data_IF_096413961611
#
_entry.id   IF_096413961611
#
_cell.length_a   1.000
_cell.length_b   1.000
_cell.length_c   1.000
_cell.angle_alpha   90.00
_cell.angle_beta   90.00
_cell.angle_gamma   90.00
#
_symmetry.space_group_name_H-M   'P 1'
#
loop_
_entity.id
_entity.type
_entity.pdbx_description
1 polymer ?
#
# COMPACT_ATOMS: atom_id res chain seq x y z
N UNK A 1 -0.65 -17.34 -0.66
CA UNK A 1 -0.54 -18.61 0.69
C UNK A 1 -0.98 -17.68 2.09
N UNK A 2 -2.23 -17.48 3.08
CA UNK A 2 -1.93 -17.17 3.71
C UNK A 2 -1.16 -17.96 5.43
N UNK A 3 -0.61 -17.20 6.10
CA UNK A 3 0.09 -17.63 7.72
C UNK A 3 0.01 -17.06 8.46
N UNK A 4 0.22 -17.13 9.41
CA UNK A 4 0.61 -16.64 10.97
C UNK A 4 2.08 -16.66 10.63
N UNK A 5 2.87 -15.34 11.25
CA UNK A 5 4.10 -15.11 10.74
C UNK A 5 4.43 -13.97 12.15
N UNK A 6 5.34 -14.40 13.48
CA UNK A 6 5.40 -13.23 13.75
C UNK A 6 6.54 -12.30 13.18
N UNK A 7 6.83 -10.72 13.21
CA UNK A 7 7.19 -10.08 12.86
C UNK A 7 8.15 -9.20 14.06
N UNK A 8 8.79 -8.38 13.77
CA UNK A 8 9.38 -7.48 14.96
C UNK A 8 9.09 -6.26 14.23
N UNK A 9 8.02 -5.31 15.02
CA UNK A 9 7.59 -3.74 14.53
C UNK A 9 8.50 -2.86 15.09
N UNK A 10 8.98 -2.79 15.99
CA UNK A 10 10.02 -1.81 16.32
C UNK A 10 11.04 -2.78 17.33
N UNK A 11 11.83 -2.59 17.63
CA UNK A 11 13.18 -2.93 18.44
C UNK A 11 12.47 -3.96 19.93
N UNK A 12 12.86 -5.19 20.17
CA UNK A 12 12.04 -5.87 20.55
C UNK A 12 10.89 -6.03 21.19
N UNK A 13 9.94 -5.36 19.64
CA UNK A 13 8.44 -5.65 19.99
C UNK A 13 7.90 -6.36 18.84
N UNK A 14 8.00 -7.71 19.26
CA UNK A 14 6.89 -8.62 18.07
C UNK A 14 5.63 -8.54 17.91
N UNK A 15 4.98 -8.67 16.83
CA UNK A 15 3.60 -8.77 16.24
C UNK A 15 3.15 -9.97 15.45
N UNK A 16 2.48 -10.43 16.32
CA UNK A 16 1.54 -11.39 16.14
C UNK A 16 0.79 -11.21 14.29
N UNK A 17 1.25 -11.58 13.34
CA UNK A 17 0.86 -11.22 12.71
C UNK A 17 0.16 -12.30 11.45
N UNK A 18 -0.69 -11.92 10.87
CA UNK A 18 -1.74 -12.26 9.49
C UNK A 18 -0.83 -12.48 8.01
N UNK A 19 -0.22 -13.01 7.85
CA UNK A 19 0.27 -12.28 6.11
C UNK A 19 0.17 -13.26 5.21
N UNK A 20 -0.08 -12.61 3.83
CA UNK A 20 -0.28 -13.11 2.31
C UNK A 20 1.48 -13.40 2.15
N UNK A 21 1.89 -14.71 1.48
CA UNK A 21 3.36 -15.04 1.68
C UNK A 21 4.21 -14.55 2.38
N UNK A 22 4.19 -14.82 3.58
CA UNK A 22 5.32 -14.34 4.92
C UNK A 22 5.90 -12.78 4.45
N UNK A 23 4.99 -12.25 4.29
CA UNK A 23 5.46 -10.68 4.29
C UNK A 23 4.10 -9.70 4.80
N UNK A 24 4.12 -8.99 5.05
CA UNK A 24 3.26 -7.26 5.41
C UNK A 24 4.21 -6.20 4.69
N UNK A 25 3.11 -5.12 3.58
CA UNK A 25 2.11 -5.58 3.20
C UNK A 25 2.45 -7.26 2.27
N UNK A 26 0.87 -7.79 2.03
CA UNK A 26 1.29 -8.60 1.01
C UNK A 26 2.09 -8.60 -0.42
N UNK A 27 1.95 -9.39 -1.31
CA UNK A 27 2.62 -9.38 -2.62
C UNK A 27 1.49 -8.11 -3.56
N UNK A 28 2.12 -7.53 -4.04
CA UNK A 28 1.60 -6.60 -4.73
C UNK A 28 1.48 -7.32 -6.25
N UNK A 29 0.19 -7.07 -6.82
CA UNK A 29 -0.42 -7.46 -7.61
C UNK A 29 -0.54 -7.05 -8.48
N UNK A 30 0.15 -6.96 -10.20
CA UNK A 30 -0.20 -5.83 -11.03
C UNK A 30 -0.42 -6.51 -12.38
N UNK A 31 -1.09 -6.24 -13.08
CA UNK A 31 -2.01 -7.25 -14.20
C UNK A 31 -2.53 -5.45 -15.23
N UNK A 32 -2.46 -6.39 -16.89
CA UNK A 32 -2.91 -4.65 -17.50
C UNK A 32 -5.06 -5.13 -17.70
N UNK A 33 -5.13 -3.67 -18.21
CA UNK A 33 -6.44 -3.52 -18.27
C UNK A 33 -7.42 -4.81 -19.06
N UNK A 34 -8.41 -5.59 -18.58
CA UNK A 34 -8.87 -6.70 -19.67
C UNK A 34 -8.08 -8.01 -19.87
N UNK A 35 -7.04 -8.03 -18.44
CA UNK A 35 -6.16 -9.32 -18.33
C UNK A 35 -7.49 -10.41 -17.48
N UNK A 36 -7.19 -11.56 -17.91
CA UNK A 36 -7.91 -12.61 -17.08
C UNK A 36 -7.21 -13.26 -15.88
N UNK A 37 -7.50 -12.50 -14.53
CA UNK A 37 -7.10 -12.93 -13.31
C UNK A 37 -7.44 -14.58 -12.90
N UNK A 38 -6.32 -15.00 -12.10
CA UNK A 38 -6.27 -16.54 -11.66
C UNK A 38 -5.68 -16.07 -10.16
N UNK A 39 -6.16 -15.81 -9.47
CA UNK A 39 -5.47 -16.17 -7.78
C UNK A 39 -5.60 -17.27 -6.84
N UNK A 40 -4.77 -18.10 -6.79
CA UNK A 40 -4.85 -19.09 -5.77
C UNK A 40 -4.92 -18.90 -4.49
N UNK A 41 -5.62 -18.58 -3.29
CA UNK A 41 -5.80 -18.55 -1.95
C UNK A 41 -5.32 -20.17 -1.17
N UNK A 42 -3.95 -20.46 -0.86
CA UNK A 42 -4.26 -21.11 0.14
C UNK A 42 -3.90 -21.23 1.36
N UNK A 43 -4.76 -21.19 2.36
CA UNK A 43 -4.30 -21.30 3.88
C UNK A 43 -4.05 -22.15 4.61
N UNK A 44 -2.64 -21.90 5.36
CA UNK A 44 -1.76 -22.62 5.95
C UNK A 44 -1.40 -21.75 7.27
N UNK A 45 -2.75 -21.10 7.62
CA UNK A 45 -3.04 -20.49 9.33
C UNK A 45 -3.83 -21.25 10.02
N UNK A 46 -3.86 -20.89 11.45
CA UNK A 46 -5.08 -21.61 12.35
C UNK A 46 -6.40 -21.00 11.80
N UNK A 47 -6.56 -19.66 11.40
CA UNK A 47 -7.50 -19.70 11.21
C UNK A 47 -8.29 -19.25 9.80
N UNK A 48 -10.31 -19.16 9.94
CA UNK A 48 -10.21 -19.17 8.05
C UNK A 48 -10.10 -17.97 7.98
N UNK A 49 -9.72 -17.68 6.39
CA UNK A 49 -9.04 -16.45 5.68
C UNK A 49 -10.04 -16.37 4.14
N UNK A 50 -9.90 -15.31 3.81
CA UNK A 50 -10.93 -14.98 2.47
C UNK A 50 -9.50 -13.89 1.43
N UNK A 51 -9.66 -13.81 0.39
CA UNK A 51 -9.20 -12.40 -0.27
C UNK A 51 -10.52 -11.66 -0.76
N UNK A 52 -10.63 -10.66 -0.50
CA UNK A 52 -11.70 -9.66 -1.02
C UNK A 52 -10.64 -8.73 -1.96
N UNK A 53 -11.23 -8.39 -3.14
CA UNK A 53 -9.97 -7.50 -4.38
C UNK A 53 -11.07 -6.13 -4.29
N UNK A 54 -10.79 -4.81 -4.40
CA UNK A 54 -11.55 -3.62 -4.84
C UNK A 54 -11.12 -4.36 -6.78
N UNK A 55 -12.51 -3.95 -7.16
CA UNK A 55 -12.41 -4.31 -8.39
C UNK A 55 -13.42 -4.43 -9.03
N UNK A 56 -13.82 -4.80 -10.11
CA UNK A 56 -15.38 -5.61 -10.58
C UNK A 56 -15.07 -6.78 -11.09
N UNK A 57 -15.94 -7.79 -9.96
CA UNK A 57 -15.92 -8.96 -10.12
C UNK A 57 -17.44 -9.39 -9.61
N UNK A 58 -17.84 -11.09 -9.97
CA UNK A 58 -18.83 -11.26 -9.39
C UNK A 58 -19.15 -11.30 -7.84
N UNK A 59 -20.05 -11.69 -7.91
CA UNK A 59 -20.42 -11.54 -6.26
C UNK A 59 -19.83 -13.21 -5.44
N UNK A 60 -20.28 -14.20 -6.56
CA UNK A 60 -19.55 -15.48 -5.95
C UNK A 60 -18.07 -15.58 -5.91
N UNK A 61 -17.38 -14.84 -6.39
CA UNK A 61 -15.88 -14.46 -5.90
C UNK A 61 -15.25 -13.58 -5.55
N UNK A 62 -16.26 -12.67 -4.72
CA UNK A 62 -16.02 -11.66 -3.77
C UNK A 62 -15.47 -11.53 -2.58
N UNK A 63 -14.92 -12.74 -2.25
CA UNK A 63 -14.24 -13.08 -0.70
C UNK A 63 -14.87 -12.86 0.38
N UNK A 64 -16.32 -12.70 0.48
CA UNK A 64 -16.97 -12.58 1.90
C UNK A 64 -17.25 -13.69 2.28
N UNK A 65 -17.45 -13.76 3.58
CA UNK A 65 -17.84 -15.28 4.32
C UNK A 65 -19.87 -15.01 4.16
N UNK A 66 -19.57 -16.58 3.66
CA UNK A 66 -21.48 -17.06 3.33
C UNK A 66 -21.71 -16.35 1.88
N UNK A 67 -21.30 -15.79 1.39
CA UNK A 67 -21.69 -15.54 -0.28
C UNK A 67 -20.21 -16.53 -1.39
N UNK A 68 -20.81 -17.28 -2.19
CA UNK A 68 -19.84 -18.07 -3.62
C UNK A 68 -19.26 -18.67 -2.84
N UNK A 69 -17.70 -18.54 -3.34
CA UNK A 69 -16.80 -19.27 -3.11
C UNK A 69 -16.38 -19.72 -1.22
N UNK A 70 -16.82 -18.29 -0.72
CA UNK A 70 -17.25 -18.23 1.07
C UNK A 70 -15.19 -18.04 1.90
N UNK A 71 -15.80 -18.90 3.38
CA UNK A 71 -14.48 -18.99 3.92
C UNK A 71 -13.56 -19.60 3.53
N UNK A 72 -12.20 -20.11 3.29
CA UNK A 72 -11.21 -20.61 2.85
C UNK A 72 -10.50 -21.14 4.19
N UNK A 73 -10.72 -22.64 4.68
CA UNK A 73 -10.55 -22.96 6.12
C UNK A 73 -9.32 -23.22 6.47
N UNK A 74 -8.37 -23.25 6.82
CA UNK A 74 -7.48 -24.46 7.84
C UNK A 74 -6.92 -25.36 6.62
N UNK A 75 -5.97 -25.60 5.96
CA UNK A 75 -5.67 -26.56 5.16
C UNK A 75 -6.42 -26.49 3.96
N UNK A 76 -7.32 -25.79 3.35
CA UNK A 76 -7.51 -25.56 2.42
C UNK A 76 -7.43 -24.58 1.55
N UNK A 77 -7.75 -24.66 0.24
CA UNK A 77 -7.37 -23.82 -1.12
C UNK A 77 -9.11 -23.25 -2.05
N UNK A 78 -8.48 -22.38 -2.17
CA UNK A 78 -10.17 -21.57 -3.01
C UNK A 78 -8.84 -20.76 -4.21
N UNK A 79 -9.63 -20.76 -5.89
CA UNK A 79 -9.19 -20.24 -7.08
C UNK A 79 -10.80 -18.84 -6.88
N UNK A 80 -9.77 -17.22 -6.88
CA UNK A 80 -10.44 -15.95 -7.45
C UNK A 80 -10.17 -16.02 -8.91
N UNK A 81 -11.11 -15.67 -9.75
CA UNK A 81 -10.84 -15.65 -10.98
C UNK A 81 -12.31 -14.43 -11.22
N UNK A 82 -11.20 -13.22 -12.33
CA UNK A 82 -12.40 -12.29 -12.89
C UNK A 82 -10.96 -11.54 -14.01
N UNK A 83 -11.80 -10.64 -14.42
CA UNK A 83 -11.19 -9.39 -15.49
C UNK A 83 -10.89 -8.56 -14.52
N UNK A 84 -9.14 -8.10 -14.95
CA UNK A 84 -8.78 -6.66 -14.46
C UNK A 84 -9.39 -5.53 -15.05
N UNK A 85 -10.43 -4.97 -14.08
CA UNK A 85 -11.10 -3.73 -14.39
C UNK A 85 -11.78 -3.14 -13.40
N UNK A 86 -12.00 -1.57 -13.24
CA UNK A 86 -11.28 -0.36 -14.20
C UNK A 86 -9.93 -0.61 -14.66
N UNK A 87 -8.73 -0.16 -15.32
CA UNK A 87 -7.38 0.60 -14.87
C UNK A 87 -7.62 1.11 -13.40
N UNK A 88 -6.72 1.17 -12.70
CA UNK A 88 -6.16 2.04 -11.98
C UNK A 88 -5.75 1.50 -10.66
N UNK A 89 -5.22 1.70 -9.43
CA UNK A 89 -4.96 1.69 -8.41
C UNK A 89 -5.99 0.73 -7.24
N UNK A 90 -5.85 0.06 -6.74
CA UNK A 90 -6.68 -0.42 -5.87
C UNK A 90 -6.13 -1.74 -5.00
N UNK A 91 -6.52 -2.59 -4.01
CA UNK A 91 -6.02 -3.38 -2.95
C UNK A 91 -6.75 -4.36 -2.61
N UNK A 92 -6.53 -5.29 -2.19
CA UNK A 92 -6.94 -6.47 -1.53
C UNK A 92 -6.83 -6.70 0.01
N UNK A 93 -7.80 -7.36 0.76
CA UNK A 93 -7.39 -7.64 2.07
C UNK A 93 -8.56 -9.10 2.42
N UNK A 94 -7.77 -9.14 3.95
CA UNK A 94 -9.40 -10.50 4.17
C UNK A 94 -10.65 -9.62 4.28
N UNK A 95 -11.67 -10.65 4.39
CA UNK A 95 -12.65 -10.16 4.77
C UNK A 95 -13.54 -10.49 5.61
N UNK A 96 -13.13 -11.67 6.63
CA UNK A 96 -13.29 -12.38 7.42
C UNK A 96 -13.53 -11.96 8.85
N UNK A 97 -14.72 -11.77 9.59
CA UNK A 97 -15.47 -11.40 11.45
C UNK A 97 -14.14 -12.29 12.35
N UNK A 98 -13.80 -11.37 12.64
CA UNK A 98 -14.13 -9.61 13.41
C UNK A 98 -12.90 -8.86 12.19
N UNK A 99 -13.60 -8.05 11.30
CA UNK A 99 -12.97 -7.23 10.07
C UNK A 99 -11.84 -6.88 10.28
N UNK A 100 -11.73 -6.19 11.53
CA UNK A 100 -10.71 -5.02 11.94
C UNK A 100 -9.84 -6.01 12.11
N UNK A 101 -9.70 -7.10 12.94
CA UNK A 101 -8.62 -7.95 13.54
C UNK A 101 -7.88 -8.39 12.31
N UNK A 102 -8.52 -8.99 11.08
CA UNK A 102 -7.92 -9.64 10.09
C UNK A 102 -6.78 -8.78 9.52
N UNK A 103 -7.19 -7.49 8.78
CA UNK A 103 -6.78 -6.44 8.22
C UNK A 103 -5.79 -5.33 8.85
N UNK A 104 -5.64 -5.26 10.42
CA UNK A 104 -5.28 -5.01 11.08
C UNK A 104 -3.45 -6.01 11.52
N UNK A 105 -3.75 -7.23 11.33
CA UNK A 105 -3.05 -8.21 11.31
C UNK A 105 -2.03 -8.39 10.50
N UNK A 106 -2.35 -8.05 9.20
CA UNK A 106 -1.28 -7.63 7.99
C UNK A 106 -1.85 -8.27 6.85
N UNK A 107 -3.30 -9.18 6.79
CA UNK A 107 -4.15 -9.43 5.40
C UNK A 107 -4.49 -8.34 4.88
N UNK A 108 -3.55 -7.64 3.68
CA UNK A 108 -3.79 -6.23 2.89
C UNK A 108 -2.33 -6.64 1.63
N UNK A 109 -2.56 -6.13 0.77
CA UNK A 109 -1.81 -5.71 -0.25
C UNK A 109 -2.00 -4.94 -1.16
N UNK A 110 -1.41 -4.60 -1.86
CA UNK A 110 -1.55 -3.54 -3.59
C UNK A 110 -2.21 -3.97 -4.85
N UNK A 111 -2.66 -4.02 -5.29
CA UNK A 111 -3.39 -4.47 -6.79
C UNK A 111 -3.77 -3.58 -7.61
N UNK A 112 -2.42 -3.10 -8.78
CA UNK A 112 -2.23 -2.39 -9.79
C UNK A 112 -3.18 -3.09 -10.99
N UNK A 113 -3.76 -2.29 -11.97
CA UNK A 113 -4.19 -2.30 -13.20
C UNK A 113 -3.83 -1.44 -13.99
N UNK A 114 -2.61 -1.63 -14.73
CA UNK A 114 -2.73 -0.90 -15.81
C UNK A 114 -3.37 -0.21 -16.81
N UNK A 115 -3.45 1.08 -17.28
CA UNK A 115 -4.32 0.95 -18.45
C UNK A 115 -3.87 0.24 -19.42
N UNK A 116 -4.86 -0.04 -20.37
CA UNK A 116 -4.03 -0.54 -21.73
C UNK A 116 -3.15 0.70 -23.02
N UNK A 117 -3.52 1.92 -22.64
CA UNK A 117 -2.25 2.79 -23.35
C UNK A 117 -1.63 3.10 -21.74
N UNK A 118 -0.75 2.98 -22.09
CA UNK A 118 0.79 3.05 -20.82
C UNK A 118 0.79 4.25 -19.94
N UNK A 119 0.99 4.84 -19.11
CA UNK A 119 0.88 6.06 -18.75
C UNK A 119 2.90 6.09 -19.01
N UNK A 120 3.28 7.57 -18.90
CA UNK A 120 4.51 7.51 -19.29
C UNK A 120 5.85 7.09 -17.78
N UNK A 121 6.89 6.43 -18.79
CA UNK A 121 7.58 5.88 -17.55
C UNK A 121 8.11 6.41 -16.56
N UNK A 122 8.13 5.99 -15.43
CA UNK A 122 8.21 6.77 -14.24
C UNK A 122 9.08 5.56 -13.33
N UNK A 123 10.32 6.23 -12.41
CA UNK A 123 10.76 5.41 -11.10
C UNK A 123 9.25 4.91 -10.20
N UNK A 124 9.19 3.79 -10.13
CA UNK A 124 7.46 3.29 -9.51
C UNK A 124 7.68 2.74 -8.08
N UNK A 125 6.90 3.33 -7.05
CA UNK A 125 6.97 3.03 -6.11
C UNK A 125 5.32 2.64 -5.07
N UNK A 126 5.53 1.66 -4.67
CA UNK A 126 4.56 1.30 -3.82
C UNK A 126 4.36 1.41 -2.55
N UNK A 127 3.59 2.21 -1.69
CA UNK A 127 3.55 2.97 -0.25
C UNK A 127 2.19 2.14 0.05
N UNK A 128 2.18 1.67 1.03
CA UNK A 128 1.04 0.71 1.93
C UNK A 128 0.97 1.46 3.25
N UNK A 129 0.00 2.37 3.80
CA UNK A 129 0.30 2.88 4.89
C UNK A 129 -0.50 2.18 5.75
N UNK A 130 0.35 1.86 6.47
CA UNK A 130 -0.93 0.77 7.68
C UNK A 130 -0.28 1.02 9.12
N UNK A 131 -0.91 0.41 10.38
CA UNK A 131 -0.74 1.03 11.83
C UNK A 131 -0.57 -0.71 12.37
N UNK A 132 -0.01 -0.77 13.77
CA UNK A 132 0.17 -2.12 14.74
C UNK A 132 -0.52 -1.34 15.83
N UNK A 133 -1.79 -2.57 16.38
CA UNK A 133 -2.29 -2.69 17.76
C UNK A 133 -1.62 -3.84 18.52
N UNK A 134 -0.77 -3.22 19.11
CA UNK A 134 0.58 -4.23 19.34
C UNK A 134 -0.03 -4.49 21.38
N UNK A 135 -0.96 -4.19 21.39
CA UNK A 135 -1.56 -4.30 22.91
C UNK A 135 -3.26 -4.80 22.48
N UNK A 136 -3.64 -5.06 21.65
CA UNK A 136 -5.05 -5.54 21.24
C UNK A 136 -5.93 -4.83 21.76
N UNK A 137 -5.67 -3.25 22.12
CA UNK A 137 -6.41 -2.80 22.36
C UNK A 137 -7.80 -2.01 22.08
N UNK A 138 -7.40 -2.15 20.41
CA UNK A 138 -8.27 -1.52 19.32
C UNK A 138 -7.57 -0.07 19.03
N UNK A 139 -6.48 0.29 19.47
CA UNK A 139 -5.59 1.81 19.34
C UNK A 139 -4.56 1.26 18.66
N UNK A 140 -3.51 1.92 17.97
CA UNK A 140 -2.41 1.66 17.57
C UNK A 140 -0.99 2.27 17.68
N UNK A 141 -0.22 1.52 18.01
CA UNK A 141 0.63 2.13 18.89
C UNK A 141 2.14 2.48 18.10
N UNK A 142 1.57 1.94 17.19
CA UNK A 142 3.23 2.39 15.73
C UNK A 142 2.56 2.58 14.39
N UNK A 143 3.03 3.19 14.00
CA UNK A 143 2.80 3.56 12.77
C UNK A 143 3.79 3.35 11.59
N UNK A 144 3.09 3.05 9.70
CA UNK A 144 4.25 2.96 8.88
C UNK A 144 3.94 2.80 7.90
N UNK A 145 4.79 2.94 6.66
CA UNK A 145 4.48 2.61 5.55
C UNK A 145 5.48 1.77 5.03
N UNK A 146 4.68 0.85 4.53
CA UNK A 146 5.27 -0.56 4.54
C UNK A 146 5.61 -1.42 5.26
N UNK A 147 5.29 -1.11 6.60
CA UNK A 147 4.97 -2.08 7.43
C UNK A 147 6.24 -2.35 9.08
N UNK A 148 7.26 -1.07 8.30
CA UNK A 148 8.36 -1.07 9.12
C UNK A 148 8.40 0.35 9.81
N UNK A 149 7.71 0.71 11.14
CA UNK A 149 8.11 2.47 11.26
C UNK A 149 9.57 2.72 11.24
N UNK A 150 9.95 3.81 10.82
CA UNK A 150 10.70 4.49 10.31
C UNK A 150 11.69 4.04 9.58
N UNK A 151 11.46 3.03 8.39
CA UNK A 151 11.97 2.09 7.91
C UNK A 151 12.98 3.18 7.10
N UNK A 152 12.07 3.90 6.58
CA UNK A 152 12.82 5.14 5.33
C UNK A 152 13.76 6.42 6.08
N UNK A 153 13.39 6.55 7.21
CA UNK A 153 14.53 7.10 8.38
C UNK A 153 15.84 6.85 7.99
N UNK A 154 15.91 5.61 8.24
CA UNK A 154 17.23 4.94 8.32
C UNK A 154 17.71 4.52 7.20
N UNK A 155 17.16 4.20 6.04
CA UNK A 155 17.42 3.66 4.67
C UNK A 155 16.39 4.81 3.53
N UNK A 156 16.79 5.56 3.23
CA UNK A 156 15.85 6.90 2.67
C UNK A 156 15.73 6.19 1.36
N UNK A 157 14.34 6.70 0.98
CA UNK A 157 14.06 6.31 -1.02
C UNK A 157 15.13 7.10 -1.38
N UNK A 158 15.37 5.94 -2.13
CA UNK A 158 16.43 6.87 -3.33
C UNK A 158 15.83 6.95 -4.74
N UNK A 159 15.79 8.43 -5.33
CA UNK A 159 15.35 8.79 -6.59
C UNK A 159 16.26 9.70 -7.02
N UNK A 160 16.38 9.60 -8.70
CA UNK A 160 17.12 11.35 -9.51
C UNK A 160 16.43 12.37 -9.20
N UNK A 161 16.96 13.30 -9.43
CA UNK A 161 16.88 14.97 -9.64
C UNK A 161 16.00 14.65 -10.97
N UNK A 162 15.03 15.37 -11.76
CA UNK A 162 14.64 15.57 -12.72
C UNK A 162 13.37 14.03 -13.77
N UNK A 163 13.64 13.24 -12.90
CA UNK A 163 13.05 11.67 -13.40
C UNK A 163 11.81 12.28 -12.96
N UNK A 164 10.63 11.13 -13.31
CA UNK A 164 9.05 11.18 -12.95
C UNK A 164 9.41 10.24 -11.94
N UNK A 165 8.97 10.36 -10.70
CA UNK A 165 8.35 9.81 -9.87
C UNK A 165 7.02 9.34 -9.41
N UNK A 166 6.79 8.02 -9.43
CA UNK A 166 5.37 7.12 -9.49
C UNK A 166 5.47 7.16 -8.45
N UNK A 167 4.56 6.94 -7.47
CA UNK A 167 3.90 6.82 -6.07
C UNK A 167 2.55 6.17 -6.54
N UNK A 168 2.58 4.88 -5.99
CA UNK A 168 0.97 4.21 -5.08
C UNK A 168 0.99 4.20 -4.01
N UNK A 169 0.41 4.95 -3.82
CA UNK A 169 -0.24 5.28 -2.67
C UNK A 169 -1.25 4.16 -1.82
N UNK A 170 -1.55 3.92 -0.74
CA UNK A 170 -2.90 2.72 -0.48
C UNK A 170 -2.71 3.05 0.95
N UNK A 171 -4.33 3.69 1.47
CA UNK A 171 -4.50 3.49 2.62
C UNK A 171 -4.88 1.82 3.37
N UNK A 172 -4.54 1.19 4.28
CA UNK A 172 -5.29 0.22 5.31
C UNK A 172 -5.22 0.51 6.60
N UNK A 173 -4.75 1.64 7.24
CA UNK A 173 -4.49 1.72 8.53
C UNK A 173 -6.07 1.61 9.11
N UNK A 174 -6.18 0.75 10.41
CA UNK A 174 -7.36 0.21 10.96
C UNK A 174 -7.86 1.17 12.25
N UNK A 175 -8.73 1.09 12.88
CA UNK A 175 -8.91 1.87 14.14
C UNK A 175 -8.99 3.72 13.97
N UNK A 176 -7.61 3.98 13.03
CA UNK A 176 -7.41 5.34 13.05
C UNK A 176 -8.91 5.85 11.67
N UNK A 177 -9.79 6.97 11.66
CA UNK A 177 -10.90 7.23 10.55
C UNK A 177 -9.72 7.85 9.42
N UNK A 178 -8.65 8.25 9.52
CA UNK A 178 -8.25 9.00 8.44
C UNK A 178 -6.49 9.02 8.55
N UNK A 179 -6.17 8.81 7.19
CA UNK A 179 -4.63 9.12 7.08
C UNK A 179 -3.86 10.30 5.95
N UNK A 180 -2.70 10.42 5.89
CA UNK A 180 -2.56 11.52 5.06
C UNK A 180 -1.07 11.38 4.85
N UNK A 181 -0.44 11.68 3.24
CA UNK A 181 0.51 11.78 3.12
C UNK A 181 0.81 13.21 2.39
N UNK A 182 2.01 13.29 3.26
CA UNK A 182 2.84 14.87 3.11
C UNK A 182 4.13 14.67 2.08
N UNK A 183 4.67 15.75 1.30
CA UNK A 183 6.49 15.38 0.80
C UNK A 183 6.85 17.24 1.40
N UNK A 184 7.78 17.03 1.80
CA UNK A 184 8.39 18.74 2.26
C UNK A 184 9.10 19.51 0.15
N UNK A 185 8.77 20.45 0.59
CA UNK A 185 9.63 20.99 -0.32
C UNK A 185 9.25 21.13 -2.24
N UNK A 186 8.08 19.74 -2.23
CA UNK A 186 7.80 19.51 -3.61
C UNK A 186 6.17 19.38 -3.42
N UNK A 187 5.67 19.38 -4.73
CA UNK A 187 4.38 19.31 -5.01
C UNK A 187 4.46 17.98 -6.00
N UNK A 188 3.33 17.40 -5.94
CA UNK A 188 2.90 16.12 -7.07
C UNK A 188 1.50 15.81 -7.89
N UNK A 189 1.34 16.02 -8.41
CA UNK A 189 -0.29 15.50 -8.95
C UNK A 189 -0.97 14.50 -8.69
N UNK A 190 -2.28 14.59 -8.22
CA UNK A 190 -2.92 13.94 -7.09
C UNK A 190 -3.96 13.07 -8.33
N UNK A 191 -3.75 11.56 -8.46
CA UNK A 191 -4.85 10.47 -9.37
C UNK A 191 -5.72 10.12 -8.39
N UNK A 192 -7.14 10.26 -7.53
CA UNK A 192 -8.11 9.36 -6.70
C UNK A 192 -7.95 8.04 -7.46
N UNK A 193 -7.27 7.04 -6.86
CA UNK A 193 -7.65 5.54 -7.44
C UNK A 193 -7.07 5.43 -8.36
N UNK A 194 -6.72 6.22 -8.95
CA UNK A 194 -5.77 5.53 -10.46
C UNK A 194 -6.48 5.36 -11.75
N UNK A 195 -7.73 5.82 -11.64
CA UNK A 195 -8.85 5.19 -12.74
C UNK A 195 -9.03 6.65 -13.68
N UNK A 196 -7.56 7.10 -13.79
CA UNK A 196 -7.94 8.17 -14.40
C UNK A 196 -6.62 8.97 -14.99
N UNK A 197 -6.67 9.10 -16.22
CA UNK A 197 -5.16 9.89 -16.87
C UNK A 197 -4.94 11.32 -16.64
N UNK A 198 -5.71 11.84 -16.06
CA UNK A 198 -5.96 13.45 -15.46
C UNK A 198 -5.82 13.19 -14.15
N UNK A 199 -5.06 14.13 -13.43
CA UNK A 199 -4.77 14.48 -11.90
C UNK A 199 -6.27 15.44 -11.70
N UNK A 200 -6.46 14.79 -10.24
CA UNK A 200 -8.14 15.95 -9.79
C UNK A 200 -7.23 17.02 -9.18
N UNK A 201 -5.94 17.24 -8.81
CA UNK A 201 -5.76 18.14 -7.41
C UNK A 201 -3.89 18.08 -8.19
N UNK A 202 -3.30 19.13 -7.56
CA UNK A 202 -1.97 19.56 -7.95
C UNK A 202 -1.41 20.02 -6.06
N UNK A 203 -0.93 19.39 -5.71
CA UNK A 203 -0.54 19.64 -3.72
C UNK A 203 0.23 18.96 -3.34
N UNK A 204 0.79 19.37 -2.32
CA UNK A 204 1.65 18.37 -1.44
C UNK A 204 1.59 17.67 -0.39
N UNK A 205 0.05 17.67 0.06
CA UNK A 205 -0.92 17.18 1.16
C UNK A 205 -1.96 16.32 0.15
N UNK A 206 -2.26 14.90 0.81
CA UNK A 206 -3.50 14.38 0.65
C UNK A 206 -4.34 13.36 1.74
N UNK A 207 -5.42 13.71 1.52
CA UNK A 207 -6.12 12.48 3.01
C UNK A 207 -6.44 11.46 2.87
N UNK A 208 -6.56 10.20 2.94
CA UNK A 208 -7.10 8.96 2.61
C UNK A 208 -8.11 8.33 3.85
N UNK A 209 -8.85 7.90 4.13
CA UNK A 209 -10.24 6.93 4.83
C UNK A 209 -9.02 5.64 4.45
N UNK A 210 -9.76 4.81 5.17
CA UNK A 210 -9.38 3.69 5.38
C UNK A 210 -9.94 2.78 3.62
N UNK A 211 -9.05 2.10 2.65
CA UNK A 211 -9.70 1.41 1.48
C UNK A 211 -8.90 2.96 0.73
N UNK A 212 -9.12 3.75 0.79
CA UNK A 212 -8.92 5.15 -0.27
C UNK A 212 -7.25 5.09 -0.07
N UNK A 213 -7.26 5.23 -1.91
CA UNK A 213 -5.90 4.85 -2.68
C UNK A 213 -5.73 5.93 -3.39
N UNK A 214 -4.60 6.49 -4.72
CA UNK A 214 -4.30 6.74 -5.02
C UNK A 214 -2.47 6.88 -6.43
N UNK A 215 -2.75 7.70 -7.01
CA UNK A 215 -1.05 7.61 -7.77
C UNK A 215 -0.83 9.17 -7.39
N UNK A 216 0.49 9.39 -6.96
CA UNK A 216 0.76 10.38 -6.56
C UNK A 216 2.20 10.61 -7.60
N UNK A 217 2.47 11.55 -8.94
CA UNK A 217 3.39 11.95 -10.03
C UNK A 217 3.90 13.04 -9.39
N UNK A 218 5.01 12.68 -9.50
CA UNK A 218 6.41 14.20 -8.91
C UNK A 218 7.32 14.07 -9.30
N UNK A 219 7.83 15.56 -9.94
CA UNK A 219 9.83 15.98 -10.61
C UNK A 219 10.68 16.04 -9.55
N UNK A 220 11.29 15.44 -8.68
CA UNK A 220 12.27 16.19 -8.07
C UNK A 220 13.09 17.40 -8.54
N UNK A 221 13.40 19.06 -8.51
CA UNK A 221 13.73 19.46 -9.32
C UNK A 221 14.97 20.00 -8.45
N UNK A 222 15.55 20.15 -7.66
CA UNK A 222 16.57 19.79 -6.27
C UNK A 222 17.31 18.23 -6.18
N UNK A 223 18.54 18.73 -5.71
CA UNK A 223 18.86 17.25 -5.30
C UNK A 223 18.66 17.72 -3.65
N UNK A 224 19.08 16.50 -2.64
CA UNK A 224 18.87 16.37 -1.41
C UNK A 224 17.54 15.40 -0.80
N UNK A 225 18.03 15.86 0.83
CA UNK A 225 16.77 14.97 1.39
C UNK A 225 14.98 15.81 1.22
N UNK A 226 14.54 15.20 1.43
CA UNK A 226 12.74 15.86 1.50
C UNK A 226 12.17 14.67 2.31
N UNK A 227 11.80 15.13 3.59
CA UNK A 227 11.13 14.58 4.32
C UNK A 227 9.70 14.18 3.69
N UNK A 228 8.97 13.01 3.88
CA UNK A 228 7.73 12.36 3.13
C UNK A 228 7.08 11.84 4.77
N UNK A 229 6.04 12.22 5.18
CA UNK A 229 5.23 11.92 6.32
C UNK A 229 3.77 11.93 6.40
N UNK A 230 3.18 11.31 7.66
CA UNK A 230 2.02 11.60 7.80
C UNK A 230 1.64 12.76 8.68
N UNK A 231 0.59 13.83 7.89
CA UNK A 231 0.60 15.10 7.84
C UNK A 231 -0.80 15.45 9.34
N UNK A 232 -0.61 13.73 9.89
CA UNK A 232 -0.94 13.95 11.08
C UNK A 232 0.32 13.54 12.37
N UNK A 233 0.57 14.64 13.40
CA UNK A 233 1.94 14.69 13.69
C UNK A 233 1.89 13.20 14.99
N UNK A 234 0.91 12.83 15.17
CA UNK A 234 1.06 12.07 15.94
C UNK A 234 1.85 10.52 15.13
N UNK A 235 0.81 10.17 14.13
CA UNK A 235 1.28 9.07 13.35
C UNK A 235 2.77 9.15 12.88
N UNK A 236 3.03 10.13 12.37
CA UNK A 236 4.69 10.44 11.88
C UNK A 236 5.30 10.37 13.06
N UNK A 237 5.43 10.57 14.62
CA UNK A 237 6.16 10.77 15.81
C UNK A 237 6.14 9.40 15.93
N UNK A 238 5.14 8.26 15.41
CA UNK A 238 5.06 6.96 16.30
C UNK A 238 5.87 5.77 14.63
N UNK A 239 6.01 6.68 13.67
CA UNK A 239 6.56 5.48 12.80
C UNK A 239 6.17 5.64 11.68
N UNK A 240 5.18 6.74 10.83
CA UNK A 240 5.15 6.97 9.95
C UNK A 240 5.79 8.48 9.19
N UNK A 241 7.27 8.83 9.35
CA UNK A 241 7.88 8.94 8.69
C UNK A 241 8.91 8.44 7.59
N UNK A 242 9.26 9.42 6.42
CA UNK A 242 10.80 8.82 5.97
C UNK A 242 11.36 10.20 5.37
N UNK A 243 12.58 9.34 3.98
CA UNK A 243 13.31 10.96 3.48
C UNK A 243 13.28 10.16 1.92
N UNK A 244 12.89 10.98 0.64
CA UNK A 244 13.45 10.70 -0.42
C UNK A 244 14.93 11.15 -0.61
N UNK A 245 16.10 10.62 -0.62
CA UNK A 245 17.22 11.15 -1.07
C UNK A 245 17.56 11.28 -2.58
N UNK A 246 17.19 12.37 -3.20
CA UNK A 246 17.37 13.06 -4.22
C UNK A 246 18.79 13.25 -5.09
N UNK A 247 19.12 11.91 -5.38
CA UNK A 247 20.77 11.98 -6.53
C UNK A 247 20.55 12.69 -7.86
N UNK A 248 22.06 12.61 -8.40
CA UNK A 248 21.82 13.13 -9.40
C UNK A 248 21.82 11.99 -10.71
N UNK A 249 21.42 11.95 -11.43
CA UNK A 249 21.21 11.31 -12.82
C UNK A 249 22.60 11.49 -13.60
N UNK A 250 22.92 10.43 -14.30
CA UNK A 250 23.61 10.61 -15.40
C UNK A 250 23.87 11.55 -16.57
N UNK A 251 22.83 11.97 -16.67
CA UNK A 251 22.49 13.48 -17.91
C UNK A 251 22.92 15.07 -17.28
N UNK A 252 24.08 15.26 -17.15
CA UNK A 252 24.34 16.75 -17.49
C UNK A 252 23.98 18.09 -16.83
N UNK A 253 23.00 17.78 -15.66
CA UNK A 253 22.10 19.22 -15.11
C UNK A 253 22.63 19.73 -14.04
N UNK A 254 23.58 18.66 -13.03
CA UNK A 254 24.10 18.51 -11.69
C UNK A 254 25.08 19.48 -11.52
N UNK A 255 25.25 20.75 -11.97
CA UNK A 255 25.66 21.82 -12.00
C UNK A 255 25.61 21.98 -10.72
N UNK A 256 27.12 21.99 -9.73
CA UNK A 256 27.22 21.89 -8.13
C UNK A 256 26.43 23.72 -8.10
N UNK A 257 25.34 23.81 -7.35
CA UNK A 257 24.72 25.11 -6.33
C UNK A 257 25.33 25.27 -5.54
N UNK A 258 26.87 26.39 -5.48
CA UNK A 258 27.64 27.15 -4.33
C UNK A 258 26.71 27.08 -3.44
#
# INVERSE_FOLDING_TARGET
>A
MARERPIEVAPGVTFPAWTYNDRIPGPTLRATEGDRLRITLINHSAHAHTIHFHGLHAAEVDGVAGIGLGLVQPGERTVYEFDAEPFGLHLYHCHVTPLASHIAKGLYGAFLIDPKEARAEADELVMVMNGFDTDFDRSNELYAVNTIPFAYMGEPVKVTAGELVRIYLVNVLEYDLVNSFHVHGNFFDWYPTGTSLRPAEYTDTVMLCQGQRGILEMTFSRQGRFMFHAHQSEFAELGWMGFFEVGCGASTACERSR
#
